data_IF_258995011372
#
_entry.id   IF_258995011372
#
_cell.length_a   1.000
_cell.length_b   1.000
_cell.length_c   1.000
_cell.angle_alpha   90.00
_cell.angle_beta   90.00
_cell.angle_gamma   90.00
#
_symmetry.space_group_name_H-M   'P 1'
#
loop_
_entity.id
_entity.type
_entity.pdbx_description
1 polymer ?
#
# COMPACT_ATOMS: atom_id res chain seq x y z
N UNK A 1 11.54 8.42 10.00
CA UNK A 1 10.61 9.16 10.71
C UNK A 1 9.51 7.99 11.28
N UNK A 2 9.52 7.72 12.60
CA UNK A 2 9.11 6.71 13.01
C UNK A 2 7.20 7.54 13.36
N UNK A 3 5.96 6.91 13.15
CA UNK A 3 4.82 7.55 12.69
C UNK A 3 3.78 6.57 13.29
N UNK A 4 2.56 7.13 13.85
CA UNK A 4 1.53 6.14 14.49
C UNK A 4 0.95 5.91 13.13
N UNK A 5 0.29 4.76 12.53
CA UNK A 5 -0.37 4.30 11.86
C UNK A 5 -1.62 3.23 12.86
N UNK A 6 -2.98 3.38 11.97
CA UNK A 6 -4.23 2.78 12.32
C UNK A 6 -4.43 1.70 11.47
N UNK A 7 -4.24 0.40 12.01
CA UNK A 7 -4.53 -1.17 11.44
C UNK A 7 -5.71 -0.82 10.66
N UNK A 8 -6.37 -0.01 10.05
CA UNK A 8 -7.41 -0.20 9.18
C UNK A 8 -7.72 -1.35 8.09
N UNK A 9 -6.40 -1.64 7.49
CA UNK A 9 -6.39 -3.11 6.94
C UNK A 9 -6.82 -4.45 7.16
N UNK A 10 -7.10 -4.47 8.24
CA UNK A 10 -7.04 -5.61 9.21
C UNK A 10 -9.25 -5.53 9.02
N UNK A 11 -9.60 -4.67 8.90
CA UNK A 11 -11.44 -4.41 8.51
C UNK A 11 -11.17 -4.61 7.16
N UNK A 12 -10.65 -5.18 6.62
CA UNK A 12 -10.61 -4.27 4.93
C UNK A 12 -12.33 -5.34 4.29
N UNK A 13 -11.85 -6.77 5.07
CA UNK A 13 -13.22 -7.57 4.29
C UNK A 13 -14.59 -7.06 5.17
N UNK A 14 -14.35 -6.82 6.82
CA UNK A 14 -15.97 -5.92 7.46
C UNK A 14 -16.14 -5.14 6.67
N UNK A 15 -15.78 -4.20 6.31
CA UNK A 15 -15.68 -2.15 5.67
C UNK A 15 -16.43 -3.28 3.92
N UNK A 16 -15.95 -4.11 3.53
CA UNK A 16 -16.69 -4.57 2.39
C UNK A 16 -17.89 -5.36 2.60
N UNK A 17 -18.09 -6.09 3.46
CA UNK A 17 -19.09 -6.93 3.74
C UNK A 17 -20.44 -5.91 3.76
N UNK A 18 -20.01 -5.05 5.11
CA UNK A 18 -20.72 -4.32 5.75
C UNK A 18 -21.53 -3.29 4.75
N UNK A 19 -21.09 -2.69 3.99
CA UNK A 19 -21.86 -2.21 2.71
C UNK A 19 -22.97 -2.50 2.25
N UNK A 20 -23.04 -3.58 2.25
CA UNK A 20 -24.34 -4.45 2.01
C UNK A 20 -25.75 -4.27 3.07
N UNK A 21 -25.47 -3.42 4.19
CA UNK A 21 -26.05 -2.89 5.68
C UNK A 21 -26.41 -1.35 4.91
N UNK A 22 -26.02 -0.76 4.77
CA UNK A 22 -26.13 0.58 4.11
C UNK A 22 -26.91 0.92 3.10
N UNK A 23 -27.98 1.73 3.10
CA UNK A 23 -29.18 2.34 2.36
C UNK A 23 -28.43 3.96 1.67
N UNK A 24 -27.35 3.51 0.84
CA UNK A 24 -26.40 4.11 0.07
C UNK A 24 -26.32 4.34 -1.01
N UNK A 25 -26.14 4.91 -2.57
CA UNK A 25 -26.27 5.67 -3.01
C UNK A 25 -24.69 4.27 -3.96
N UNK A 26 -25.43 3.62 -4.79
CA UNK A 26 -24.74 2.77 -6.01
C UNK A 26 -22.94 3.14 -5.93
N UNK A 27 -23.42 4.50 -6.15
CA UNK A 27 -21.79 5.05 -6.75
C UNK A 27 -20.75 5.38 -5.49
N UNK A 28 -21.22 5.48 -3.83
CA UNK A 28 -20.53 5.64 -2.91
C UNK A 28 -19.89 4.25 -2.76
N UNK A 29 -21.05 3.11 -2.67
CA UNK A 29 -20.33 1.72 -2.29
C UNK A 29 -19.18 1.48 -3.56
N UNK A 30 -19.69 1.83 -4.53
CA UNK A 30 -18.82 1.57 -5.58
C UNK A 30 -17.53 2.29 -5.60
N UNK A 31 -17.39 3.50 -4.99
CA UNK A 31 -16.33 4.22 -4.81
C UNK A 31 -15.17 3.62 -3.48
N UNK A 32 -16.15 3.06 -2.24
CA UNK A 32 -15.22 2.51 -1.10
C UNK A 32 -15.02 1.30 -1.38
N UNK A 33 -15.37 0.00 -2.19
CA UNK A 33 -15.23 -1.22 -2.51
C UNK A 33 -13.76 -0.92 -3.28
N UNK A 34 -14.13 0.52 -4.31
CA UNK A 34 -12.65 0.38 -5.30
C UNK A 34 -11.51 0.85 -4.40
N UNK A 35 -11.70 1.66 -3.60
CA UNK A 35 -10.89 2.21 -2.87
C UNK A 35 -10.16 0.95 -2.00
N UNK A 36 -10.97 0.43 -1.08
CA UNK A 36 -10.32 -1.12 -0.37
C UNK A 36 -10.32 -2.06 -1.57
N UNK A 37 -10.34 -2.28 -2.79
CA UNK A 37 -9.39 -2.95 -3.81
C UNK A 37 -9.58 -3.77 -3.49
N UNK A 38 -10.35 -4.89 -3.18
CA UNK A 38 -10.10 -6.79 -2.82
C UNK A 38 -9.73 -7.20 -4.25
N UNK A 39 -8.62 -7.68 -4.02
CA UNK A 39 -8.16 -8.65 -5.51
C UNK A 39 -7.90 -10.00 -4.91
N UNK A 40 -8.31 -11.00 -5.83
CA UNK A 40 -8.35 -12.18 -5.68
C UNK A 40 -6.90 -12.58 -6.98
N UNK A 41 -5.98 -13.35 -6.63
CA UNK A 41 -5.22 -14.10 -7.62
C UNK A 41 -4.17 -14.82 -6.62
N UNK A 42 -3.05 -14.95 -7.28
CA UNK A 42 -2.38 -15.46 -6.60
C UNK A 42 -1.20 -15.06 -6.26
N UNK A 43 -0.38 -15.58 -5.06
CA UNK A 43 1.32 -15.69 -4.64
C UNK A 43 2.07 -16.85 -5.55
N UNK A 44 2.65 -16.26 -6.08
CA UNK A 44 3.67 -17.45 -6.80
C UNK A 44 5.49 -17.03 -6.89
N UNK A 45 6.00 -18.36 -6.35
CA UNK A 45 7.45 -17.76 -6.29
C UNK A 45 8.37 -18.47 -7.50
N UNK A 46 8.61 -17.36 -7.25
CA UNK A 46 10.18 -17.62 -8.71
C UNK A 46 11.56 -17.76 -7.85
N UNK A 47 12.14 -18.79 -8.20
CA UNK A 47 13.33 -19.25 -7.01
C UNK A 47 14.49 -18.42 -8.21
N UNK A 48 15.25 -17.81 -7.27
CA UNK A 48 16.34 -17.34 -8.18
C UNK A 48 17.76 -17.66 -7.36
N UNK A 49 18.95 -17.77 -7.50
CA UNK A 49 20.11 -17.97 -6.64
C UNK A 49 19.73 -18.38 -5.22
N UNK A 50 18.84 -19.35 -4.78
CA UNK A 50 18.87 -19.70 -3.97
C UNK A 50 17.99 -19.19 -2.31
N UNK A 51 17.39 -17.88 -3.50
CA UNK A 51 16.45 -17.51 -2.86
C UNK A 51 15.03 -18.23 -3.29
N UNK A 52 13.89 -17.37 -2.69
CA UNK A 52 12.45 -17.07 -3.18
C UNK A 52 11.79 -15.94 -3.73
N UNK A 53 11.77 -15.38 -5.09
CA UNK A 53 10.78 -14.20 -5.07
C UNK A 53 9.26 -14.60 -5.23
N UNK A 54 8.70 -14.40 -4.11
CA UNK A 54 7.17 -13.83 -3.97
C UNK A 54 6.52 -13.13 -4.64
N UNK A 55 5.79 -12.97 -5.91
CA UNK A 55 5.22 -12.01 -6.77
C UNK A 55 3.44 -12.40 -6.24
N UNK A 56 2.81 -11.27 -6.24
CA UNK A 56 1.44 -11.74 -6.52
C UNK A 56 0.34 -10.95 -7.85
N UNK A 57 -0.27 -11.91 -8.00
CA UNK A 57 -1.06 -11.48 -9.61
C UNK A 57 -2.39 -12.29 -9.30
N UNK A 58 -3.43 -11.15 -10.10
CA UNK A 58 -4.54 -11.79 -10.05
C UNK A 58 -4.56 -12.09 -11.72
N UNK A 59 -3.45 -12.44 -12.80
CA UNK A 59 -3.06 -13.14 -13.81
C UNK A 59 -2.45 -14.14 -13.76
N UNK A 60 -2.88 -14.83 -12.57
CA UNK A 60 -1.79 -16.46 -12.67
C UNK A 60 -2.24 -17.25 -14.16
N UNK A 61 -2.70 -17.03 -14.63
CA UNK A 61 -3.54 -17.41 -16.34
C UNK A 61 -2.20 -16.94 -17.17
N UNK A 62 -1.07 -16.13 -16.89
CA UNK A 62 -0.87 -15.35 -18.24
C UNK A 62 0.92 -15.78 -17.97
N UNK A 63 1.14 -16.58 -17.07
CA UNK A 63 2.51 -16.69 -16.17
C UNK A 63 3.58 -17.30 -17.57
N UNK A 64 2.62 -17.83 -18.56
CA UNK A 64 3.87 -18.49 -19.55
C UNK A 64 4.08 -17.32 -20.76
N UNK A 65 3.68 -16.04 -20.17
CA UNK A 65 4.17 -15.02 -20.82
C UNK A 65 4.99 -13.91 -20.24
N UNK A 66 5.33 -14.37 -18.68
CA UNK A 66 6.13 -13.79 -17.88
C UNK A 66 7.74 -13.94 -18.61
N UNK A 67 7.72 -12.88 -18.81
CA UNK A 67 9.41 -13.02 -19.61
C UNK A 67 10.60 -12.38 -18.40
N UNK A 68 10.46 -11.40 -17.29
CA UNK A 68 11.17 -10.56 -16.42
C UNK A 68 10.27 -10.59 -14.99
N UNK A 69 11.23 -10.22 -14.03
CA UNK A 69 10.72 -10.01 -12.56
C UNK A 69 11.23 -8.50 -12.43
N UNK A 70 10.45 -7.94 -11.51
CA UNK A 70 11.16 -6.50 -11.12
C UNK A 70 10.70 -6.30 -9.88
N UNK A 71 12.07 -6.03 -9.29
CA UNK A 71 12.01 -5.61 -7.91
C UNK A 71 11.70 -4.15 -7.37
N UNK A 72 11.36 -4.32 -6.13
CA UNK A 72 11.25 -2.54 -6.26
C UNK A 72 12.81 -2.43 -5.44
N UNK A 73 13.17 -0.98 -6.07
CA UNK A 73 14.71 -0.97 -5.29
C UNK A 73 15.30 -1.13 -4.22
N UNK A 74 14.60 -0.96 -3.57
CA UNK A 74 14.68 -0.78 -1.93
C UNK A 74 13.90 -2.46 -1.33
N UNK A 75 13.65 -3.14 -2.50
CA UNK A 75 13.26 -4.78 -1.98
C UNK A 75 14.38 -5.37 -1.37
N UNK A 76 14.22 -6.37 -0.04
CA UNK A 76 15.29 -6.45 0.77
C UNK A 76 15.99 -7.70 -0.09
N UNK A 77 15.61 -8.45 -0.52
CA UNK A 77 16.21 -9.31 -2.14
C UNK A 77 17.38 -8.97 -2.91
N UNK A 78 16.99 -7.69 -2.99
CA UNK A 78 18.13 -7.28 -4.35
C UNK A 78 19.57 -7.44 -4.12
N UNK A 79 20.47 -6.99 -2.74
CA UNK A 79 21.32 -6.80 -2.46
C UNK A 79 22.01 -8.66 -2.36
N UNK A 80 21.39 -9.60 -2.02
CA UNK A 80 21.08 -10.93 -1.89
C UNK A 80 21.13 -11.29 -3.29
N UNK A 81 20.26 -10.98 -4.16
CA UNK A 81 20.65 -11.97 -5.61
C UNK A 81 21.40 -10.81 -6.48
N UNK A 82 21.86 -9.63 -6.15
CA UNK A 82 23.00 -8.59 -7.11
C UNK A 82 24.26 -9.82 -7.61
N UNK A 83 24.06 -9.92 -8.85
CA UNK A 83 25.75 -10.71 -9.20
C UNK A 83 26.79 -10.46 -8.94
N UNK A 84 27.79 -11.08 -7.94
CA UNK A 84 29.07 -11.18 -7.29
C UNK A 84 30.47 -10.69 -8.59
N UNK A 85 29.87 -10.48 -9.82
CA UNK A 85 30.68 -10.51 -11.33
C UNK A 85 30.11 -9.64 -12.12
N UNK A 86 31.07 -8.83 -12.77
CA UNK A 86 30.61 -8.06 -13.95
C UNK A 86 29.61 -8.77 -14.83
N UNK A 87 29.11 -7.87 -15.49
CA UNK A 87 28.01 -8.00 -16.86
C UNK A 87 28.79 -8.51 -17.90
N UNK A 88 28.27 -9.87 -18.51
CA UNK A 88 29.07 -10.66 -19.62
C UNK A 88 28.96 -9.50 -20.56
N UNK A 89 29.82 -9.78 -21.76
CA UNK A 89 29.80 -8.87 -23.15
C UNK A 89 28.32 -9.21 -23.91
N UNK A 90 27.67 -10.00 -23.44
CA UNK A 90 26.55 -10.52 -24.38
C UNK A 90 25.35 -9.42 -24.13
N UNK A 91 25.25 -8.81 -22.75
CA UNK A 91 24.41 -7.97 -21.62
C UNK A 91 23.98 -6.81 -22.52
N UNK A 92 22.61 -6.56 -22.87
CA UNK A 92 22.18 -5.39 -23.61
C UNK A 92 22.76 -4.37 -22.77
N UNK A 93 23.50 -3.33 -23.57
CA UNK A 93 23.89 -2.24 -22.60
C UNK A 93 22.70 -1.38 -22.17
N UNK A 94 21.24 -1.59 -22.69
CA UNK A 94 20.36 -0.56 -21.91
C UNK A 94 19.68 -1.21 -20.51
N UNK A 95 20.64 -2.87 -20.38
CA UNK A 95 20.01 -3.25 -18.86
C UNK A 95 20.92 -2.81 -17.92
N UNK A 96 22.12 -1.94 -18.50
CA UNK A 96 23.37 -1.89 -17.21
C UNK A 96 23.83 -0.28 -16.81
N UNK A 97 22.72 0.21 -16.76
CA UNK A 97 22.56 1.56 -16.59
C UNK A 97 23.64 2.50 -16.62
N UNK A 98 24.91 1.95 -17.40
CA UNK A 98 25.97 2.30 -18.34
C UNK A 98 27.17 2.09 -17.39
N UNK A 99 26.96 1.27 -17.01
CA UNK A 99 28.03 0.56 -15.86
C UNK A 99 28.19 -1.12 -16.31
N UNK A 100 29.88 -1.43 -16.11
CA UNK A 100 30.13 -2.63 -16.65
C UNK A 100 29.83 -3.87 -15.03
N UNK A 101 29.65 -3.27 -14.20
CA UNK A 101 29.20 -3.87 -12.60
C UNK A 101 27.75 -3.75 -12.62
N UNK A 102 27.37 -4.91 -11.59
CA UNK A 102 25.97 -4.67 -11.34
C UNK A 102 25.59 -4.13 -10.17
N UNK A 103 26.97 -4.03 -9.50
CA UNK A 103 26.94 -3.20 -8.24
C UNK A 103 26.52 -1.93 -8.46
N UNK A 104 27.84 -1.47 -9.12
CA UNK A 104 27.45 0.30 -9.32
C UNK A 104 26.55 0.74 -10.01
N UNK A 105 25.89 -0.16 -10.91
CA UNK A 105 24.72 0.51 -11.72
C UNK A 105 23.42 0.13 -10.59
N UNK A 106 23.46 -0.17 -9.85
CA UNK A 106 21.99 -0.71 -8.84
C UNK A 106 22.59 0.62 -7.67
N UNK A 107 23.70 0.81 -7.22
CA UNK A 107 24.23 2.02 -6.63
C UNK A 107 23.78 3.32 -7.14
N UNK A 108 23.67 3.34 -8.15
CA UNK A 108 23.74 4.55 -9.17
C UNK A 108 22.44 5.14 -9.34
N UNK A 109 21.70 3.86 -9.95
CA UNK A 109 20.48 3.93 -10.15
C UNK A 109 19.20 3.99 -8.59
N UNK A 110 19.68 3.64 -7.42
CA UNK A 110 19.14 3.90 -6.24
C UNK A 110 19.52 5.51 -6.02
N UNK A 111 20.64 6.00 -6.01
CA UNK A 111 21.22 7.40 -6.12
C UNK A 111 20.14 8.08 -6.43
N UNK A 112 19.75 8.04 -8.08
CA UNK A 112 18.90 9.56 -9.07
C UNK A 112 17.51 8.70 -8.94
N UNK A 113 16.88 7.95 -8.01
CA UNK A 113 15.51 7.57 -7.61
C UNK A 113 15.78 8.13 -6.37
N UNK A 114 16.36 8.30 -5.52
CA UNK A 114 16.32 8.41 -3.87
C UNK A 114 15.42 10.05 -3.95
N UNK A 115 15.20 10.49 -4.44
CA UNK A 115 14.81 12.08 -4.22
C UNK A 115 13.23 12.03 -4.75
N UNK A 116 13.23 11.11 -5.53
CA UNK A 116 11.79 11.08 -5.91
C UNK A 116 10.50 10.13 -4.86
N UNK A 117 9.91 11.20 -4.90
CA UNK A 117 8.42 10.66 -4.31
C UNK A 117 7.97 9.04 -4.82
N UNK A 118 6.88 8.51 -4.12
CA UNK A 118 6.32 7.59 -4.67
C UNK A 118 5.46 7.64 -5.72
N UNK A 119 4.33 9.41 -5.74
CA UNK A 119 3.79 9.34 -6.75
C UNK A 119 4.66 9.89 -8.57
N UNK A 120 5.93 10.57 -8.34
CA UNK A 120 6.37 10.83 -9.04
C UNK A 120 6.91 9.48 -10.15
N UNK A 121 7.74 8.53 -9.06
CA UNK A 121 7.90 7.14 -9.82
C UNK A 121 6.59 6.28 -10.03
N UNK A 122 5.06 6.42 -9.48
CA UNK A 122 4.32 6.10 -10.49
C UNK A 122 3.53 6.96 -11.73
N UNK A 123 4.20 8.13 -11.41
CA UNK A 123 3.53 9.31 -12.56
C UNK A 123 4.55 9.08 -13.88
N UNK A 124 5.41 8.29 -14.07
CA UNK A 124 6.85 8.60 -14.41
C UNK A 124 6.88 7.76 -15.97
N UNK A 125 6.71 8.94 -16.83
CA UNK A 125 6.57 7.44 -18.42
C UNK A 125 8.02 7.10 -19.03
N UNK A 126 9.11 7.71 -18.59
CA UNK A 126 10.12 7.23 -18.63
C UNK A 126 10.47 5.55 -18.28
N UNK A 127 10.62 4.40 -18.85
CA UNK A 127 10.93 3.31 -18.23
C UNK A 127 12.50 3.66 -18.19
N UNK A 128 12.72 3.35 -16.58
CA UNK A 128 13.83 2.72 -16.22
C UNK A 128 14.00 2.19 -15.65
N UNK A 129 15.70 1.17 -15.56
CA UNK A 129 15.74 0.02 -14.20
C UNK A 129 16.93 -0.14 -14.74
N UNK A 130 17.51 -1.31 -13.95
CA UNK A 130 18.56 -2.10 -13.99
C UNK A 130 18.27 -3.88 -13.74
N UNK A 131 19.55 -3.86 -14.30
CA UNK A 131 19.67 -5.80 -14.52
C UNK A 131 20.54 -6.61 -13.50
N UNK A 132 19.95 -7.10 -12.35
CA UNK A 132 20.76 -7.55 -11.26
C UNK A 132 22.00 -8.81 -11.64
N UNK A 133 22.00 -8.90 -12.87
CA UNK A 133 22.90 -9.59 -13.53
C UNK A 133 22.61 -11.09 -12.94
N UNK A 134 21.21 -11.27 -12.61
CA UNK A 134 21.01 -12.66 -12.15
C UNK A 134 19.61 -13.18 -13.17
N UNK A 135 18.70 -14.23 -12.85
CA UNK A 135 18.17 -14.79 -13.45
C UNK A 135 17.01 -15.63 -12.12
N UNK A 136 15.69 -15.14 -12.42
CA UNK A 136 14.34 -16.02 -12.00
C UNK A 136 14.40 -17.47 -12.41
N UNK A 137 13.39 -18.58 -12.07
CA UNK A 137 12.89 -19.43 -12.84
C UNK A 137 11.44 -19.20 -12.93
N UNK A 138 11.09 -19.09 -14.33
CA UNK A 138 9.37 -19.51 -14.15
C UNK A 138 9.05 -20.49 -13.84
N UNK A 139 8.21 -20.61 -12.84
CA UNK A 139 7.98 -21.93 -12.38
C UNK A 139 6.81 -22.63 -13.04
N UNK A 140 6.23 -22.47 -13.71
CA UNK A 140 5.42 -23.01 -14.84
C UNK A 140 5.84 -23.37 -16.24
N UNK A 141 6.99 -22.73 -16.85
CA UNK A 141 7.78 -22.90 -17.72
C UNK A 141 8.95 -22.98 -17.70
N UNK A 142 9.32 -23.19 -16.56
CA UNK A 142 10.54 -23.48 -15.81
C UNK A 142 11.89 -22.90 -16.99
N UNK A 143 11.58 -21.80 -18.29
CA UNK A 143 12.26 -20.62 -18.42
C UNK A 143 13.62 -19.77 -17.24
N UNK A 144 14.33 -18.83 -17.85
CA UNK A 144 15.42 -18.35 -16.92
C UNK A 144 14.72 -17.23 -17.45
N UNK A 145 14.38 -16.23 -16.76
CA UNK A 145 13.64 -14.71 -16.72
C UNK A 145 14.72 -13.75 -16.07
N UNK A 146 15.21 -12.44 -16.49
CA UNK A 146 16.35 -12.06 -15.94
C UNK A 146 15.15 -11.03 -14.54
N UNK A 147 16.25 -10.97 -13.91
CA UNK A 147 15.45 -9.98 -12.89
C UNK A 147 16.01 -8.30 -12.71
N UNK A 148 15.20 -7.62 -12.65
CA UNK A 148 15.66 -5.92 -12.69
C UNK A 148 14.82 -5.70 -11.50
N UNK A 149 15.61 -4.48 -11.22
CA UNK A 149 14.66 -3.46 -10.57
C UNK A 149 14.26 -1.93 -10.98
N UNK A 150 13.10 -1.70 -10.96
CA UNK A 150 12.95 -0.41 -11.42
C UNK A 150 11.56 0.61 -10.60
N UNK A 151 11.80 1.53 -10.60
CA UNK A 151 11.30 2.38 -9.74
C UNK A 151 9.76 3.03 -10.02
N UNK A 152 8.96 1.97 -11.21
CA UNK A 152 7.45 2.37 -10.86
C UNK A 152 6.93 0.73 -9.99
N UNK A 153 8.01 -0.21 -9.65
CA UNK A 153 7.54 -1.22 -8.65
C UNK A 153 7.89 -0.15 -6.99
N UNK A 154 6.85 -0.71 -6.38
CA UNK A 154 7.20 0.27 -4.98
C UNK A 154 6.68 -1.14 -3.74
N UNK A 155 7.38 -1.35 -2.79
CA UNK A 155 7.55 -1.91 -1.23
C UNK A 155 6.31 -1.53 -0.63
N UNK A 156 5.56 -0.62 -0.68
CA UNK A 156 4.34 -0.55 0.33
C UNK A 156 3.05 -1.06 -0.73
N UNK A 157 3.60 -1.74 -1.88
CA UNK A 157 2.41 -2.68 -2.34
C UNK A 157 2.59 -3.80 -2.98
N UNK A 158 1.87 -5.25 -2.64
CA UNK A 158 2.05 -6.42 -2.67
C UNK A 158 3.30 -6.92 -1.88
N UNK A 159 3.96 -7.24 -2.61
CA UNK A 159 5.60 -8.32 -2.50
C UNK A 159 6.76 -7.13 -2.27
N UNK A 160 6.42 -6.15 -3.35
CA UNK A 160 8.04 -5.18 -3.79
C UNK A 160 8.05 -5.96 -4.50
N UNK A 161 7.98 -6.89 -5.48
CA UNK A 161 8.22 -7.90 -6.34
C UNK A 161 7.19 -7.80 -7.57
N UNK A 162 7.13 -8.20 -8.90
CA UNK A 162 5.95 -8.13 -9.85
C UNK A 162 6.71 -9.22 -10.86
N UNK A 163 6.14 -9.96 -11.41
CA UNK A 163 6.01 -11.18 -12.60
C UNK A 163 5.74 -9.91 -13.56
N UNK A 164 6.48 -9.71 -15.15
CA UNK A 164 6.06 -8.76 -16.13
C UNK A 164 5.40 -9.63 -16.98
N UNK A 165 4.26 -9.08 -17.74
CA UNK A 165 4.07 -10.22 -18.87
C UNK A 165 3.39 -8.94 -20.01
N UNK A 166 4.56 -8.54 -20.46
CA UNK A 166 4.61 -7.73 -22.09
C UNK A 166 3.49 -7.59 -22.52
N UNK A 167 2.89 -9.13 -23.44
CA UNK A 167 2.16 -9.01 -24.14
C UNK A 167 0.71 -8.56 -23.76
N UNK A 168 0.43 -8.07 -22.31
CA UNK A 168 -0.72 -8.49 -21.62
C UNK A 168 -0.83 -7.32 -20.80
N UNK A 169 -0.15 -6.64 -20.23
CA UNK A 169 0.17 -5.16 -19.58
C UNK A 169 1.31 -3.89 -20.55
N UNK A 170 0.13 -3.09 -20.59
CA UNK A 170 0.89 -2.00 -20.97
C UNK A 170 2.01 -1.19 -20.61
N UNK A 171 2.38 -1.42 -19.14
CA UNK A 171 3.72 -0.74 -18.65
C UNK A 171 4.65 -1.88 -19.17
N UNK A 172 4.43 -2.95 -18.75
CA UNK A 172 5.29 -3.92 -19.07
C UNK A 172 5.65 -4.19 -20.40
N UNK A 173 4.66 -3.85 -21.49
CA UNK A 173 5.09 -4.42 -22.79
C UNK A 173 5.62 -2.57 -23.40
N UNK A 174 5.47 -1.64 -22.71
CA UNK A 174 6.33 -0.19 -22.74
C UNK A 174 7.93 -0.39 -22.27
N UNK A 175 7.79 -1.67 -20.95
CA UNK A 175 9.71 -1.75 -20.72
C UNK A 175 9.91 -2.61 -21.18
N UNK A 176 9.55 -3.93 -22.04
CA UNK A 176 10.24 -4.55 -22.52
C UNK A 176 10.56 -3.95 -23.82
N UNK A 177 9.85 -2.97 -24.58
CA UNK A 177 10.00 -2.37 -25.44
C UNK A 177 11.64 -1.47 -25.73
N UNK A 178 11.56 -0.77 -24.18
CA UNK A 178 12.64 -0.04 -23.96
C UNK A 178 13.77 -0.74 -23.71
N UNK A 179 14.01 -1.63 -23.38
CA UNK A 179 15.07 -2.76 -22.92
C UNK A 179 15.09 -3.69 -23.91
N UNK A 180 14.47 -4.58 -25.01
CA UNK A 180 14.72 -4.83 -25.97
C UNK A 180 14.56 -6.77 -25.42
N UNK A 181 13.50 -6.44 -24.57
CA UNK A 181 13.15 -8.13 -23.93
C UNK A 181 11.84 -8.36 -25.07
N UNK A 182 11.65 -9.93 -24.78
CA UNK A 182 11.00 -10.64 -25.41
C UNK A 182 9.33 -10.36 -24.84
N UNK A 183 8.62 -10.39 -25.79
CA UNK A 183 7.16 -10.12 -25.91
C UNK A 183 6.31 -11.09 -26.41
N UNK A 184 5.71 -12.31 -25.40
CA UNK A 184 5.45 -13.64 -25.75
C UNK A 184 3.60 -14.05 -25.13
N UNK A 185 2.75 -13.69 -26.53
CA UNK A 185 1.13 -14.08 -26.66
C UNK A 185 0.86 -15.02 -26.02
N UNK A 186 0.00 -14.90 -25.04
CA UNK A 186 -0.72 -15.80 -24.05
C UNK A 186 -2.30 -15.93 -23.86
N UNK A 187 -2.50 -14.75 -24.28
CA UNK A 187 -4.15 -14.39 -24.47
C UNK A 187 -4.64 -13.75 -26.04
N UNK A 188 -5.10 -15.05 -26.81
CA UNK A 188 -5.05 -14.65 -28.40
C UNK A 188 -6.16 -13.27 -28.98
N UNK A 189 -5.94 -12.80 -29.57
CA UNK A 189 -7.31 -11.96 -30.35
C UNK A 189 -6.58 -10.08 -30.35
N UNK A 190 -5.31 -9.70 -30.27
CA UNK A 190 -4.82 -8.96 -30.59
C UNK A 190 -3.37 -8.79 -31.20
N UNK A 191 -2.53 -7.88 -31.88
CA UNK A 191 -1.52 -8.35 -32.70
C UNK A 191 -0.20 -7.33 -31.61
N UNK A 192 0.12 -8.45 -30.42
CA UNK A 192 1.53 -8.03 -29.95
C UNK A 192 2.69 -7.69 -30.18
N UNK A 193 2.90 -7.68 -31.57
CA UNK A 193 3.55 -6.67 -32.43
C UNK A 193 3.44 -5.38 -32.16
N UNK A 194 2.60 -4.83 -31.97
CA UNK A 194 2.33 -3.27 -32.31
C UNK A 194 1.85 -2.58 -30.82
N UNK A 195 1.10 -3.55 -29.78
CA UNK A 195 0.66 -3.03 -28.97
C UNK A 195 -0.22 -4.29 -27.23
N UNK A 196 0.30 -3.93 -26.25
CA UNK A 196 0.03 -4.71 -25.54
C UNK A 196 -1.93 -5.14 -25.70
N UNK A 197 -1.99 -6.16 -25.60
CA UNK A 197 -3.09 -7.01 -25.48
C UNK A 197 -4.01 -7.10 -24.11
N UNK A 198 -4.89 -5.95 -24.00
CA UNK A 198 -5.20 -6.26 -21.86
C UNK A 198 -6.68 -6.65 -22.14
N UNK A 199 -7.38 -7.05 -23.40
CA UNK A 199 -8.63 -7.99 -23.50
C UNK A 199 -8.09 -9.08 -23.47
N UNK A 200 -10.07 -9.90 -23.17
CA UNK A 200 -10.22 -10.84 -22.78
C UNK A 200 -9.95 -12.05 -24.13
N UNK A 201 -9.57 -12.79 -23.97
CA UNK A 201 -8.90 -13.65 -25.24
C UNK A 201 -9.37 -15.26 -24.76
N UNK A 202 -9.12 -16.29 -25.79
CA UNK A 202 -8.75 -17.43 -25.39
C UNK A 202 -7.20 -17.50 -24.61
N UNK A 203 -6.86 -18.48 -24.03
CA UNK A 203 -5.24 -18.94 -24.08
C UNK A 203 -4.50 -19.37 -24.80
N UNK A 204 -3.47 -19.64 -25.18
CA UNK A 204 -2.47 -19.70 -26.45
C UNK A 204 -1.44 -19.88 -25.53
N UNK A 205 -0.12 -20.42 -26.33
CA UNK A 205 1.06 -21.02 -25.66
C UNK A 205 1.08 -21.44 -24.46
N UNK A 206 0.25 -21.65 -23.92
CA UNK A 206 0.30 -22.04 -22.17
C UNK A 206 0.29 -23.19 -21.71
N UNK A 207 0.87 -24.40 -21.85
CA UNK A 207 1.18 -25.47 -21.90
C UNK A 207 2.70 -25.81 -21.07
N UNK A 208 2.68 -26.85 -20.58
CA UNK A 208 4.17 -27.46 -20.14
C UNK A 208 3.90 -29.05 -19.65
N UNK A 209 4.95 -29.65 -19.98
CA UNK A 209 5.24 -31.50 -19.86
C UNK A 209 5.22 -31.58 -18.43
N UNK A 210 4.24 -30.95 -17.10
CA UNK A 210 4.27 -31.40 -15.75
C UNK A 210 2.75 -31.07 -15.60
N UNK A 211 2.08 -31.13 -16.66
CA UNK A 211 0.37 -31.54 -16.79
C UNK A 211 -0.37 -29.84 -16.75
N UNK A 212 0.13 -28.73 -16.91
CA UNK A 212 -0.82 -27.59 -16.93
C UNK A 212 -0.68 -27.34 -18.42
N UNK A 213 -2.49 -27.53 -19.07
CA UNK A 213 -2.37 -27.16 -20.03
C UNK A 213 -3.74 -25.84 -20.21
N UNK A 214 -3.62 -24.57 -20.12
CA UNK A 214 -4.85 -23.80 -20.16
C UNK A 214 -5.39 -23.21 -21.80
N UNK A 215 -4.51 -23.71 -22.28
CA UNK A 215 -4.77 -23.41 -24.02
C UNK A 215 -6.62 -23.70 -24.69
N UNK A 216 -6.44 -22.66 -25.10
CA UNK A 216 -7.98 -22.97 -25.11
C UNK A 216 -8.78 -22.45 -24.25
N UNK A 217 -8.73 -22.51 -23.25
CA UNK A 217 -9.59 -21.67 -22.24
C UNK A 217 -9.78 -20.15 -21.98
N UNK A 218 -11.22 -20.23 -21.50
CA UNK A 218 -11.36 -18.94 -20.75
C UNK A 218 -10.62 -18.21 -19.96
N UNK A 219 -10.17 -16.84 -19.44
CA UNK A 219 -9.64 -16.22 -18.09
C UNK A 219 -10.22 -16.87 -16.91
N UNK A 220 -11.56 -17.01 -16.74
CA UNK A 220 -11.65 -17.40 -15.46
C UNK A 220 -11.43 -18.99 -15.27
N UNK A 221 -11.54 -20.10 -16.26
CA UNK A 221 -11.25 -21.31 -15.91
C UNK A 221 -9.98 -21.57 -16.06
N UNK A 222 -8.88 -20.54 -17.28
CA UNK A 222 -7.25 -20.18 -16.71
C UNK A 222 -7.00 -20.09 -15.32
N UNK A 223 -7.53 -18.95 -14.69
CA UNK A 223 -7.12 -18.78 -13.68
C UNK A 223 -7.46 -20.06 -12.27
N UNK A 224 -8.35 -20.62 -12.38
CA UNK A 224 -8.94 -21.95 -11.66
C UNK A 224 -7.41 -22.80 -11.90
N UNK A 225 -7.75 -23.13 -12.94
CA UNK A 225 -6.30 -24.30 -13.57
C UNK A 225 -5.07 -23.77 -13.26
N UNK A 226 -4.77 -23.03 -13.69
CA UNK A 226 -3.22 -22.43 -12.74
C UNK A 226 -3.06 -22.30 -11.72
N UNK A 227 -3.92 -21.40 -10.34
CA UNK A 227 -4.14 -21.61 -9.43
C UNK A 227 -3.79 -23.45 -8.49
N UNK A 228 -4.92 -24.08 -8.92
CA UNK A 228 -4.55 -25.12 -8.29
C UNK A 228 -3.37 -25.95 -8.79
N UNK A 229 -2.85 -26.17 -10.28
CA UNK A 229 -1.72 -26.57 -10.87
C UNK A 229 -0.80 -25.80 -9.19
N UNK A 230 -0.59 -24.58 -9.36
CA UNK A 230 0.66 -24.06 -8.16
C UNK A 230 0.75 -24.55 -7.07
N UNK A 231 -0.40 -25.01 -6.84
CA UNK A 231 -0.94 -25.24 -5.51
C UNK A 231 -0.51 -26.61 -5.00
N UNK A 232 -0.54 -27.48 -6.42
CA UNK A 232 -0.22 -29.14 -6.42
C UNK A 232 1.20 -28.94 -6.68
N UNK A 233 1.56 -28.10 -7.24
CA UNK A 233 3.46 -27.91 -7.68
C UNK A 233 4.28 -27.76 -6.45
N UNK A 234 3.57 -26.92 -5.46
CA UNK A 234 4.16 -26.07 -4.39
C UNK A 234 4.79 -24.97 -4.60
N UNK A 235 4.55 -24.36 -6.18
CA UNK A 235 5.47 -22.89 -6.26
C UNK A 235 4.69 -21.42 -6.29
N UNK A 236 2.94 -21.88 -5.54
CA UNK A 236 2.26 -20.82 -5.04
C UNK A 236 0.91 -21.82 -4.86
N UNK A 237 -0.23 -20.46 -3.70
CA UNK A 237 -1.19 -20.46 -3.48
C UNK A 237 -2.46 -19.35 -3.58
N UNK A 238 -3.40 -19.75 -3.99
CA UNK A 238 -4.21 -18.38 -3.58
C UNK A 238 -4.36 -17.17 -2.72
N UNK A 239 -4.10 -16.04 -2.98
CA UNK A 239 -4.42 -15.31 -2.12
C UNK A 239 -5.35 -14.08 -2.88
N UNK A 240 -5.83 -13.50 -1.44
CA UNK A 240 -6.07 -11.92 -1.74
C UNK A 240 -5.48 -11.12 -0.92
N UNK A 241 -5.53 -10.21 -1.74
CA UNK A 241 -5.08 -8.56 -1.55
C UNK A 241 -5.71 -8.01 -1.63
N UNK A 242 -5.30 -6.27 -0.68
CA UNK A 242 -6.24 -4.83 -0.63
C UNK A 242 -5.54 -3.97 -1.62
N UNK A 243 -5.85 -2.76 -2.30
CA UNK A 243 -5.51 -2.14 -2.41
C UNK A 243 -4.90 -0.83 -1.27
N UNK A 244 -6.25 -1.16 0.05
CA UNK A 244 -6.05 -0.15 1.07
C UNK A 244 -4.60 -0.19 2.01
N UNK A 245 -4.27 0.61 2.06
CA UNK A 245 -2.96 0.35 3.57
C UNK A 245 -3.51 0.95 4.37
N UNK A 246 -2.55 0.74 5.73
CA UNK A 246 -2.73 1.17 6.72
C UNK A 246 -3.20 2.49 6.85
N UNK A 247 -3.98 3.12 7.67
CA UNK A 247 -4.20 4.59 7.80
C UNK A 247 -2.73 5.41 8.70
N UNK A 248 -2.42 6.18 7.56
CA UNK A 248 -1.12 6.81 8.36
C UNK A 248 -1.74 8.20 9.21
N UNK A 249 -1.42 7.95 10.51
CA UNK A 249 -2.21 8.56 11.67
C UNK A 249 -1.70 9.93 12.17
N UNK A 250 -0.36 10.10 11.73
CA UNK A 250 -0.07 10.60 12.25
C UNK A 250 0.60 12.44 11.31
N UNK A 251 0.61 13.37 11.73
CA UNK A 251 0.77 14.58 11.17
C UNK A 251 1.78 15.83 11.50
N UNK A 252 3.00 16.08 10.23
CA UNK A 252 3.77 17.03 10.84
C UNK A 252 3.37 18.31 10.66
N UNK A 253 1.90 18.97 11.14
CA UNK A 253 1.58 19.98 11.25
C UNK A 253 1.37 20.80 12.85
N UNK A 254 0.78 21.97 12.39
CA UNK A 254 -0.09 22.29 13.91
C UNK A 254 -1.59 22.19 14.10
N UNK A 255 -2.00 22.21 13.28
CA UNK A 255 -3.42 21.97 13.32
C UNK A 255 -4.20 20.88 13.27
N UNK A 256 -4.53 19.96 14.63
CA UNK A 256 -5.08 18.74 14.68
C UNK A 256 -4.99 18.69 16.11
N UNK A 257 -5.64 17.40 16.30
CA UNK A 257 -5.95 17.36 17.61
C UNK A 257 -4.20 16.28 18.11
N UNK A 258 -3.55 16.63 19.06
CA UNK A 258 -2.35 16.50 19.69
C UNK A 258 -2.77 14.84 19.90
N UNK A 259 -1.52 14.17 20.18
CA UNK A 259 -1.23 12.79 20.73
C UNK A 259 -1.45 12.82 22.01
N UNK A 260 -2.35 11.73 22.75
CA UNK A 260 -2.08 11.78 24.13
C UNK A 260 -0.74 10.91 24.75
N UNK A 261 0.06 11.24 24.31
CA UNK A 261 1.38 10.30 24.04
C UNK A 261 2.56 10.98 24.92
N UNK A 262 3.73 10.54 25.67
CA UNK A 262 4.58 11.04 26.15
C UNK A 262 5.68 9.63 25.65
N UNK A 263 7.22 9.99 25.40
CA UNK A 263 7.91 9.53 25.42
C UNK A 263 8.95 9.83 26.75
N UNK A 264 9.57 8.45 27.05
CA UNK A 264 10.67 8.47 28.36
C UNK A 264 11.61 8.75 27.76
N UNK A 265 13.07 8.88 28.76
CA UNK A 265 14.30 9.30 27.65
C UNK A 265 15.28 7.95 27.13
N UNK A 266 14.17 6.92 26.93
CA UNK A 266 14.79 5.67 26.51
C UNK A 266 14.21 5.85 25.29
N UNK A 267 13.03 6.79 24.94
CA UNK A 267 11.83 6.59 23.50
C UNK A 267 10.92 5.80 23.66
N UNK A 268 10.97 5.12 24.96
CA UNK A 268 9.24 4.28 25.10
C UNK A 268 8.44 5.18 25.02
N UNK A 269 7.15 4.94 24.37
CA UNK A 269 6.00 5.65 24.61
C UNK A 269 5.36 5.41 25.95
N UNK A 270 4.20 6.17 26.35
CA UNK A 270 3.82 6.13 27.64
C UNK A 270 2.41 6.55 27.34
N UNK A 271 1.10 6.48 27.17
CA UNK A 271 -0.13 6.70 27.39
C UNK A 271 -0.31 7.80 28.57
N UNK A 272 -1.32 8.87 28.05
CA UNK A 272 -1.53 9.87 29.33
C UNK A 272 -2.54 9.22 30.07
N UNK A 273 -2.63 9.48 31.42
CA UNK A 273 -3.68 8.92 31.85
C UNK A 273 -5.35 9.63 31.52
N UNK A 274 -6.13 9.61 31.69
CA UNK A 274 -7.20 10.22 31.39
C UNK A 274 -7.48 11.64 32.51
N UNK A 275 -6.95 11.48 33.44
CA UNK A 275 -6.78 12.93 34.50
C UNK A 275 -6.39 13.84 34.16
N UNK A 276 -5.16 13.76 32.55
CA UNK A 276 -4.26 14.86 32.27
C UNK A 276 -5.00 14.98 30.61
N UNK A 277 -6.11 14.54 30.12
CA UNK A 277 -6.57 15.31 29.19
C UNK A 277 -7.30 16.31 29.55
N UNK A 278 -7.68 17.62 28.46
CA UNK A 278 -7.31 16.95 27.38
C UNK A 278 -5.54 17.91 26.69
N UNK A 279 -4.82 17.38 26.04
CA UNK A 279 -3.92 17.64 25.99
C UNK A 279 -3.91 18.75 24.56
N UNK A 280 -3.57 20.49 25.30
CA UNK A 280 -3.74 21.58 24.42
C UNK A 280 -2.41 22.27 23.33
N UNK A 281 -3.26 22.07 22.44
CA UNK A 281 -1.65 23.30 21.81
C UNK A 281 -1.35 24.24 22.18
N UNK A 282 0.00 24.44 22.19
CA UNK A 282 0.70 25.54 22.46
C UNK A 282 0.49 26.48 21.36
N UNK A 283 0.64 27.87 22.07
CA UNK A 283 0.56 29.63 21.43
C UNK A 283 2.37 28.96 20.33
N UNK A 284 2.27 29.36 19.02
CA UNK A 284 3.50 29.33 18.28
C UNK A 284 3.34 30.71 17.39
N UNK A 285 4.89 30.75 17.28
CA UNK A 285 4.94 32.16 16.38
C UNK A 285 4.77 32.03 14.96
N UNK A 286 5.15 30.68 14.58
CA UNK A 286 5.46 30.03 13.15
C UNK A 286 4.82 28.80 13.11
N UNK A 287 3.80 28.47 12.24
CA UNK A 287 3.20 27.62 12.00
C UNK A 287 3.82 26.60 10.78
N UNK A 288 5.06 26.89 10.02
CA UNK A 288 5.97 26.13 9.56
C UNK A 288 6.72 24.92 9.86
N UNK A 289 7.08 23.68 9.45
CA UNK A 289 8.03 23.39 9.79
C UNK A 289 8.89 23.50 9.58
N UNK A 290 10.06 22.92 10.29
CA UNK A 290 11.51 23.11 9.86
C UNK A 290 11.80 21.69 8.58
N UNK A 291 12.25 22.85 7.38
CA UNK A 291 12.52 22.16 6.55
C UNK A 291 13.76 21.23 6.43
N UNK A 292 13.75 20.01 5.84
CA UNK A 292 15.03 19.84 5.46
C UNK A 292 16.55 20.72 4.94
N UNK A 293 17.41 21.23 5.58
CA UNK A 293 18.41 21.30 4.57
C UNK A 293 19.59 20.73 3.75
N UNK A 294 19.47 21.13 2.97
CA UNK A 294 20.08 20.07 1.63
C UNK A 294 21.85 20.01 1.88
N UNK A 295 22.41 21.13 2.43
CA UNK A 295 23.84 21.80 3.24
C UNK A 295 24.35 20.93 4.05
N UNK A 296 23.09 20.44 5.28
CA UNK A 296 23.39 19.88 6.24
C UNK A 296 23.04 18.67 6.07
N UNK A 297 23.46 17.63 5.70
CA UNK A 297 23.24 16.28 5.91
C UNK A 297 22.85 15.54 7.23
N UNK A 298 23.25 16.45 8.48
CA UNK A 298 22.66 15.46 10.13
C UNK A 298 20.80 16.50 9.92
N UNK A 299 20.51 17.30 9.25
CA UNK A 299 19.56 18.05 9.37
C UNK A 299 18.09 17.09 9.04
N UNK A 300 17.29 17.35 10.13
CA UNK A 300 15.85 16.35 10.00
C UNK A 300 14.86 17.31 10.28
N UNK A 301 13.87 17.41 9.06
CA UNK A 301 12.55 17.94 8.91
C UNK A 301 11.89 17.30 10.48
N UNK A 302 11.05 19.11 11.61
CA UNK A 302 10.94 19.27 11.88
C UNK A 302 9.20 19.58 11.96
N UNK A 303 8.53 18.97 12.73
CA UNK A 303 6.56 19.15 12.68
C UNK A 303 7.08 20.86 13.30
N UNK A 304 5.99 21.77 13.47
CA UNK A 304 6.03 22.71 14.13
C UNK A 304 5.99 22.77 15.47
N UNK A 305 4.94 22.04 16.31
CA UNK A 305 5.05 21.42 17.59
C UNK A 305 6.43 21.20 18.42
N UNK A 306 7.83 20.76 17.37
CA UNK A 306 9.07 20.72 17.95
C UNK A 306 9.78 21.28 18.35
N UNK A 307 9.44 22.75 17.91
CA UNK A 307 10.12 24.28 18.18
C UNK A 307 9.47 24.35 19.03
N UNK A 308 8.29 24.19 19.92
CA UNK A 308 8.15 24.67 21.40
C UNK A 308 8.83 24.15 22.49
N UNK A 309 9.52 24.06 22.92
CA UNK A 309 10.53 23.10 23.79
C UNK A 309 10.15 22.93 25.18
N UNK A 310 9.20 24.00 25.81
CA UNK A 310 8.96 23.87 26.88
C UNK A 310 7.46 23.16 26.92
N UNK A 311 6.94 23.21 25.46
CA UNK A 311 6.04 22.02 25.35
C UNK A 311 5.96 21.05 25.48
N UNK A 312 6.86 20.59 24.43
CA UNK A 312 7.43 19.08 24.28
C UNK A 312 7.82 18.93 25.37
N UNK A 313 8.89 19.21 26.20
CA UNK A 313 9.77 18.61 27.31
C UNK A 313 8.80 18.93 28.43
N UNK A 314 8.14 18.12 29.28
CA UNK A 314 7.25 18.12 30.57
C UNK A 314 7.95 17.19 31.96
N UNK A 315 7.52 17.61 32.80
CA UNK A 315 7.61 16.50 34.22
C UNK A 315 6.38 16.23 34.54
N UNK A 316 6.05 14.66 34.96
CA UNK A 316 4.86 13.98 34.45
C UNK A 316 5.36 13.03 35.74
N UNK A 317 4.15 12.70 36.66
CA UNK A 317 4.41 11.69 37.56
C UNK A 317 3.07 10.44 37.16
N UNK A 318 3.25 9.35 36.28
CA UNK A 318 2.72 8.52 35.69
C UNK A 318 2.77 7.11 36.55
N UNK A 319 2.71 7.36 37.69
CA UNK A 319 3.03 6.29 38.71
C UNK A 319 3.69 5.83 39.77
N UNK A 320 5.22 6.53 38.68
CA UNK A 320 6.47 5.99 39.12
C UNK A 320 7.40 7.45 39.63
N UNK A 321 6.44 8.03 40.60
CA UNK A 321 7.06 9.35 40.30
C UNK A 321 7.47 10.48 39.38
N UNK A 322 7.91 11.77 40.21
CA UNK A 322 8.02 12.94 38.72
C UNK A 322 9.42 12.44 38.35
N UNK A 323 8.92 12.34 36.88
CA UNK A 323 9.73 12.32 35.63
C UNK A 323 9.75 12.97 34.75
N UNK A 324 11.17 13.42 33.82
CA UNK A 324 11.12 14.43 32.39
C UNK A 324 10.66 13.06 31.22
N UNK A 325 9.55 14.00 30.54
CA UNK A 325 9.17 12.70 29.52
C UNK A 325 9.10 14.34 28.27
N UNK A 326 9.20 13.35 27.08
CA UNK A 326 8.77 14.05 25.77
C UNK A 326 7.42 14.28 25.11
N UNK A 327 6.50 14.93 24.78
CA UNK A 327 5.21 14.89 24.07
C UNK A 327 5.54 14.41 22.83
N UNK A 328 4.62 13.69 22.04
CA UNK A 328 4.56 13.50 21.03
C UNK A 328 4.27 14.54 20.30
N UNK A 329 5.38 15.10 18.80
CA UNK A 329 4.67 16.56 18.03
C UNK A 329 4.32 16.38 16.83
N UNK A 330 3.57 15.39 16.92
CA UNK A 330 2.96 15.40 15.77
C UNK A 330 1.34 15.83 16.31
N UNK A 331 0.77 15.84 15.33
CA UNK A 331 -1.02 15.74 15.13
C UNK A 331 -2.10 15.01 14.54
N UNK A 332 -3.04 14.42 15.27
CA UNK A 332 -3.46 13.66 14.01
C UNK A 332 -4.43 13.94 12.98
N UNK A 333 -4.75 13.21 12.22
CA UNK A 333 -4.93 13.57 11.14
C UNK A 333 -6.76 14.68 10.92
N UNK A 334 -7.31 15.42 9.98
CA UNK A 334 -8.70 15.85 10.52
C UNK A 334 -9.47 14.88 10.45
N UNK A 335 -9.40 13.75 9.90
CA UNK A 335 -10.41 13.09 10.25
C UNK A 335 -10.51 11.68 11.31
N UNK A 336 -9.90 11.96 11.95
CA UNK A 336 -9.62 11.77 13.49
C UNK A 336 -10.66 12.09 14.19
N UNK A 337 -10.88 13.57 14.20
CA UNK A 337 -11.97 14.16 14.81
C UNK A 337 -13.08 14.07 14.42
N UNK A 338 -13.12 14.46 12.85
CA UNK A 338 -14.27 15.02 12.28
C UNK A 338 -15.39 13.59 12.05
N UNK A 339 -14.36 12.30 12.05
CA UNK A 339 -15.43 11.08 12.37
C UNK A 339 -16.58 10.54 13.50
N UNK A 340 -16.34 11.52 14.57
CA UNK A 340 -17.08 11.57 15.26
C UNK A 340 -18.07 12.76 15.99
N UNK A 341 -18.24 13.58 15.02
CA UNK A 341 -18.79 15.19 14.45
C UNK A 341 -20.60 14.62 15.19
N UNK A 342 -20.65 13.56 14.28
CA UNK A 342 -22.07 12.89 14.06
C UNK A 342 -22.69 13.06 15.17
N UNK A 343 -22.13 11.97 16.30
CA UNK A 343 -22.16 12.26 17.76
C UNK A 343 -22.31 13.04 18.53
N UNK A 344 -21.06 13.98 19.07
CA UNK A 344 -21.12 14.96 19.46
C UNK A 344 -22.30 16.16 18.79
N UNK A 345 -22.96 16.23 18.29
CA UNK A 345 -24.07 16.79 17.95
C UNK A 345 -25.33 16.64 18.79
N UNK A 346 -25.69 15.53 19.08
CA UNK A 346 -26.33 14.83 19.88
C UNK A 346 -26.68 15.37 21.30
N UNK A 347 -25.06 15.47 21.20
CA UNK A 347 -25.21 15.95 22.77
C UNK A 347 -24.04 17.14 22.70
N UNK A 348 -23.91 18.51 22.55
CA UNK A 348 -22.66 19.16 22.56
C UNK A 348 -21.78 19.67 23.69
N UNK A 349 -22.92 20.04 24.40
CA UNK A 349 -22.93 20.10 25.95
C UNK A 349 -22.79 19.70 27.04
N UNK A 350 -22.52 18.06 27.19
CA UNK A 350 -21.96 17.57 28.07
C UNK A 350 -20.46 16.97 28.01
N UNK A 351 -20.39 18.01 29.59
CA UNK A 351 -18.84 17.75 30.25
C UNK A 351 -18.14 16.60 30.71
N UNK A 352 -19.42 15.41 30.59
CA UNK A 352 -18.94 14.15 31.22
C UNK A 352 -18.48 12.71 30.44
N UNK A 353 -19.22 13.11 29.96
CA UNK A 353 -19.46 12.16 28.23
C UNK A 353 -19.39 12.60 26.93
N UNK A 354 -18.56 12.02 25.68
CA UNK A 354 -18.54 12.51 24.38
C UNK A 354 -19.93 12.55 24.24
N UNK A 355 -21.01 11.60 24.20
CA UNK A 355 -22.17 12.07 24.31
C UNK A 355 -22.99 11.10 25.48
N UNK A 356 -24.18 11.54 25.90
CA UNK A 356 -24.87 10.62 27.06
C UNK A 356 -25.75 9.14 25.97
N UNK A 357 -25.45 7.93 26.64
CA UNK A 357 -26.21 6.88 25.73
C UNK A 357 -27.27 6.85 25.72
N UNK A 358 -28.15 7.33 26.31
CA UNK A 358 -29.80 7.38 26.51
C UNK A 358 -30.45 8.61 25.13
N UNK A 359 -28.99 9.77 24.87
CA UNK A 359 -29.76 10.76 24.14
C UNK A 359 -28.98 10.39 22.61
N UNK A 360 -28.09 9.34 22.33
CA UNK A 360 -27.46 8.55 21.20
C UNK A 360 -28.54 7.11 20.17
N UNK A 361 -28.76 6.58 21.57
CA UNK A 361 -29.79 5.63 21.62
C UNK A 361 -31.23 6.37 21.09
N UNK A 362 -31.98 7.34 21.58
CA UNK A 362 -32.78 8.02 21.09
C UNK A 362 -32.51 8.49 19.51
N UNK A 363 -31.72 8.80 19.22
CA UNK A 363 -31.65 9.90 17.94
C UNK A 363 -31.00 8.94 16.76
N UNK A 364 -30.47 7.84 17.11
CA UNK A 364 -29.57 6.70 16.22
C UNK A 364 -29.61 5.12 16.52
N UNK A 365 -29.94 4.91 17.74
CA UNK A 365 -30.63 3.56 17.72
C UNK A 365 -31.47 3.21 17.09
N UNK A 366 -31.78 1.31 17.02
CA UNK A 366 -32.19 0.88 16.42
C UNK A 366 -33.85 0.85 16.11
N UNK A 367 -34.48 1.13 14.97
CA UNK A 367 -35.87 1.22 14.88
C UNK A 367 -36.63 0.48 14.02
N UNK A 368 -36.67 -1.07 14.62
CA UNK A 368 -37.21 -1.74 13.72
C UNK A 368 -39.11 -2.05 13.60
N UNK A 369 -39.71 -1.17 14.29
CA UNK A 369 -41.35 -0.74 13.89
C UNK A 369 -41.05 -0.27 12.89
N UNK A 370 -40.23 0.61 12.72
CA UNK A 370 -40.31 1.84 11.31
C UNK A 370 -39.48 1.45 10.54
N UNK A 371 -38.42 0.77 10.09
CA UNK A 371 -37.29 0.79 9.03
C UNK A 371 -37.18 -1.10 9.26
N UNK A 372 -37.94 -1.68 10.17
CA UNK A 372 -37.97 -3.43 9.37
C UNK A 372 -37.14 -4.09 10.77
N UNK A 373 -37.05 -5.44 11.16
CA UNK A 373 -36.54 -5.57 12.12
C UNK A 373 -34.95 -6.28 12.08
N UNK A 374 -34.41 -5.37 10.98
CA UNK A 374 -32.47 -5.78 10.84
C UNK A 374 -32.46 -4.39 10.91
N UNK A 375 -33.33 -3.25 11.14
CA UNK A 375 -32.64 -1.85 10.97
C UNK A 375 -31.41 -1.59 12.00
N UNK A 376 -30.16 -1.31 11.63
CA UNK A 376 -29.28 -1.51 12.57
C UNK A 376 -28.92 -0.15 13.02
N UNK A 377 -29.83 0.87 12.98
CA UNK A 377 -29.99 2.09 13.59
C UNK A 377 -28.83 3.51 12.97
N UNK A 378 -28.24 4.21 13.41
CA UNK A 378 -27.45 5.09 12.68
C UNK A 378 -28.16 6.47 11.88
N UNK A 379 -27.25 6.89 11.78
CA UNK A 379 -27.50 8.15 11.28
C UNK A 379 -28.75 8.06 9.75
N UNK A 380 -29.70 8.94 9.31
CA UNK A 380 -31.07 8.67 8.47
C UNK A 380 -30.37 9.31 7.16
N UNK A 381 -29.87 10.42 7.27
CA UNK A 381 -29.40 11.80 6.18
C UNK A 381 -27.93 12.21 6.66
N UNK A 382 -26.95 11.75 5.81
CA UNK A 382 -25.80 12.27 5.42
C UNK A 382 -25.90 12.98 4.05
N UNK A 383 -25.43 14.64 4.44
CA UNK A 383 -25.31 15.36 3.10
C UNK A 383 -23.69 16.04 3.05
N UNK A 384 -23.40 15.39 1.77
CA UNK A 384 -21.83 16.31 1.67
C UNK A 384 -21.81 16.09 0.22
N UNK A 385 -20.41 16.35 -0.19
CA UNK A 385 -19.78 16.40 -1.30
C UNK A 385 -19.24 14.63 -1.38
N UNK A 386 -19.41 14.69 -2.99
CA UNK A 386 -18.74 12.76 -3.20
C UNK A 386 -17.26 12.11 -2.94
N UNK A 387 -16.19 13.51 -2.74
CA UNK A 387 -14.69 13.65 -1.98
C UNK A 387 -15.22 12.81 -1.12
N UNK A 388 -15.90 12.51 0.20
CA UNK A 388 -16.07 11.83 1.22
C UNK A 388 -16.07 11.05 1.38
N UNK A 389 -16.69 10.87 0.46
CA UNK A 389 -17.12 8.37 0.17
C UNK A 389 -15.76 7.90 0.29
N UNK A 390 -14.75 8.34 0.36
CA UNK A 390 -13.66 7.66 0.51
C UNK A 390 -12.47 7.91 1.61
N UNK A 391 -13.12 8.88 1.93
CA UNK A 391 -12.06 9.26 3.22
C UNK A 391 -12.84 10.19 4.80
N UNK A 392 -13.75 10.33 5.05
CA UNK A 392 -14.38 10.70 5.83
C UNK A 392 -15.45 9.50 6.71
N UNK A 393 -16.03 8.97 5.25
CA UNK A 393 -17.01 8.44 5.42
C UNK A 393 -16.69 6.97 5.87
N UNK A 394 -15.31 6.25 4.86
CA UNK A 394 -14.56 5.58 5.42
C UNK A 394 -13.72 5.26 7.07
N UNK A 395 -13.76 6.31 7.17
CA UNK A 395 -12.84 6.61 8.15
C UNK A 395 -13.61 6.39 9.29
N UNK A 396 -14.81 6.92 9.31
CA UNK A 396 -15.64 6.92 10.25
C UNK A 396 -16.45 5.97 10.60
N UNK A 397 -16.60 5.01 9.79
CA UNK A 397 -17.18 3.49 9.29
C UNK A 397 -15.83 2.77 10.02
N UNK A 398 -14.34 3.05 9.86
CA UNK A 398 -13.49 2.33 10.41
C UNK A 398 -13.75 2.32 11.37
N UNK A 399 -13.49 3.80 12.62
CA UNK A 399 -14.26 3.80 13.82
C UNK A 399 -15.32 3.61 15.09
N UNK A 400 -16.15 3.29 14.10
CA UNK A 400 -17.58 3.26 14.36
C UNK A 400 -17.86 1.29 14.38
#
# INVERSE_FOLDING_TARGET
LSQWMMRITAYSDRLLDDLELLDWPDKVKSMQRNWIGRSRGAEVSFPAEGYEIEVFTTRPDTLFGAEYVVLAPEHELVDALLSPIPYDDDVDERWTYGHDDPKEAVESYRTDIAAKSDLERQENKEKTGVFLGTYATNPVSGKKVPIFIADYVLTGYGTGAIMAVPAHDTRDYEFAQAFGLPITEVVSGGNVEEEAWTEDGALVNSSNDKGLDLNGLNKAEAIAAAIEWLEKDGSGREKVQYKLRDWLFARQRYWGEPFPIVYDKDGFAHALPESMLPVELPEVEDYKPVSFDPEDKDSEPQPPLAKVRDWVEVELDLGDGPQTYFRDTNVMPQWAGSSWYQLRYIDPRNDEAFCDIENERYWTGPRPEQHGPQDPGGVDLYVGGVEHAVLHLLYSRFWH
#
